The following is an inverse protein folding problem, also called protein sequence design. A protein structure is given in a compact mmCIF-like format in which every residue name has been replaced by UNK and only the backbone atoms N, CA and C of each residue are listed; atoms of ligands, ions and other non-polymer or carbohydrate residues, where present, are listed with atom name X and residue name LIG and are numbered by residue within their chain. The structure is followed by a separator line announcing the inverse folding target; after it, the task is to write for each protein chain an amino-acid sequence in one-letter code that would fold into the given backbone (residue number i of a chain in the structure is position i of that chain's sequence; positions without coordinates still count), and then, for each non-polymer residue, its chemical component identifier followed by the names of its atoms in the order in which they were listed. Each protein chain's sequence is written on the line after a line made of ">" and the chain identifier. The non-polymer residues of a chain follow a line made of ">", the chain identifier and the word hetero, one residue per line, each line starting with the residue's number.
data_IF_872510495770
#
_entry.id   IF_872510495770
#
_cell.length_a   1.000
_cell.length_b   1.000
_cell.length_c   1.000
_cell.angle_alpha   90.00
_cell.angle_beta   90.00
_cell.angle_gamma   90.00
#
_symmetry.space_group_name_H-M   'P 1'
#
loop_
_entity.id
_entity.type
_entity.pdbx_description
1 polymer ?
#
# COMPACT_ATOMS: atom_id res chain seq x y z
N UNK A 1 11.42 8.56 -36.35
CA UNK A 1 11.88 8.00 -35.54
C UNK A 1 10.89 6.55 -35.26
N UNK A 2 10.73 5.37 -34.08
CA UNK A 2 10.14 5.00 -33.77
C UNK A 2 8.63 5.46 -33.73
N UNK A 3 7.60 4.88 -34.09
CA UNK A 3 5.84 5.68 -33.45
C UNK A 3 5.98 5.31 -31.90
N UNK A 4 6.69 4.65 -31.17
CA UNK A 4 6.69 4.36 -29.67
C UNK A 4 6.99 5.35 -29.05
N UNK A 5 8.82 5.74 -29.70
CA UNK A 5 9.29 7.15 -29.32
C UNK A 5 8.95 8.48 -29.58
N UNK A 6 7.79 8.32 -30.39
CA UNK A 6 7.19 9.95 -30.93
C UNK A 6 6.40 9.85 -29.34
N UNK A 7 5.28 8.67 -29.34
CA UNK A 7 4.19 8.46 -27.92
C UNK A 7 5.42 8.96 -26.90
N UNK A 8 6.37 8.35 -26.87
CA UNK A 8 6.74 8.81 -24.88
C UNK A 8 7.30 10.22 -25.17
N UNK A 9 8.21 10.99 -26.13
CA UNK A 9 8.23 12.08 -26.15
C UNK A 9 7.12 12.93 -25.98
N UNK A 10 5.76 12.66 -26.41
CA UNK A 10 4.24 13.20 -26.38
C UNK A 10 3.94 13.07 -24.69
N UNK A 11 4.02 12.35 -24.83
CA UNK A 11 3.84 11.77 -23.45
C UNK A 11 4.18 12.69 -21.66
N UNK A 12 5.72 12.43 -22.41
CA UNK A 12 6.84 13.34 -21.53
C UNK A 12 6.43 15.12 -21.91
N UNK A 13 6.81 15.53 -22.80
CA UNK A 13 6.07 16.38 -23.04
C UNK A 13 4.51 17.17 -22.58
N UNK A 14 3.63 16.38 -22.53
CA UNK A 14 1.95 16.22 -22.18
C UNK A 14 2.06 16.20 -20.89
N UNK A 15 3.09 15.66 -19.69
CA UNK A 15 2.77 15.96 -18.77
C UNK A 15 3.88 16.50 -17.99
N UNK A 16 4.60 17.51 -18.15
CA UNK A 16 5.67 18.02 -17.94
C UNK A 16 7.04 17.37 -17.34
N UNK A 17 7.15 16.35 -18.07
CA UNK A 17 8.15 15.47 -17.14
C UNK A 17 9.81 15.80 -17.71
N UNK A 18 10.77 15.82 -16.61
CA UNK A 18 11.88 16.10 -17.15
C UNK A 18 12.79 14.80 -17.03
N UNK A 19 13.73 14.14 -17.89
CA UNK A 19 14.68 13.13 -17.40
C UNK A 19 15.75 13.91 -16.37
N UNK A 20 16.13 13.24 -15.14
CA UNK A 20 16.86 13.38 -14.32
C UNK A 20 18.63 12.11 -14.24
N UNK A 21 18.26 11.14 -15.01
CA UNK A 21 19.35 10.04 -15.07
C UNK A 21 20.25 10.11 -16.06
N UNK A 22 21.67 11.30 -14.81
CA UNK A 22 22.94 11.44 -15.90
C UNK A 22 23.91 10.04 -16.14
N UNK A 23 23.62 8.84 -15.52
CA UNK A 23 24.09 7.93 -15.63
C UNK A 23 24.34 7.22 -16.19
N UNK A 24 25.29 6.90 -17.67
CA UNK A 24 25.77 6.04 -18.22
C UNK A 24 26.11 4.67 -18.02
N UNK A 25 25.45 3.78 -18.87
CA UNK A 25 26.50 2.70 -18.60
C UNK A 25 28.03 2.35 -19.00
N UNK A 26 28.53 1.01 -19.30
CA UNK A 26 29.86 0.80 -19.18
C UNK A 26 29.94 1.02 -20.88
N UNK A 27 29.25 1.62 -21.46
CA UNK A 27 28.79 1.65 -23.12
C UNK A 27 28.87 3.15 -23.30
N UNK A 28 28.72 4.56 -22.59
CA UNK A 28 28.45 5.32 -22.56
C UNK A 28 26.73 5.72 -22.92
N UNK A 29 25.70 4.50 -22.92
CA UNK A 29 24.61 4.78 -23.41
C UNK A 29 23.42 5.00 -21.84
N UNK A 30 22.62 5.37 -22.08
CA UNK A 30 21.83 5.88 -20.51
C UNK A 30 20.18 5.04 -20.92
N UNK A 31 19.93 3.70 -21.09
CA UNK A 31 19.17 2.41 -20.97
C UNK A 31 18.07 3.16 -19.95
N UNK A 32 18.10 3.33 -19.14
CA UNK A 32 17.31 3.44 -17.36
C UNK A 32 16.80 5.23 -17.55
N UNK A 33 15.46 5.53 -17.92
CA UNK A 33 14.91 6.72 -17.30
C UNK A 33 13.98 6.86 -16.38
N UNK A 34 14.76 7.70 -15.75
CA UNK A 34 14.26 8.55 -14.43
C UNK A 34 13.61 10.03 -14.68
N UNK A 35 12.10 9.67 -14.92
CA UNK A 35 11.24 10.91 -15.06
C UNK A 35 10.72 11.59 -13.90
N UNK A 36 10.56 12.99 -14.04
CA UNK A 36 9.87 13.58 -12.86
C UNK A 36 9.57 14.83 -13.38
N UNK A 37 8.28 15.84 -12.65
CA UNK A 37 8.28 17.02 -12.80
C UNK A 37 8.76 17.70 -11.70
N UNK A 38 9.24 17.33 -10.69
CA UNK A 38 9.77 18.01 -9.57
C UNK A 38 11.48 17.99 -9.16
N UNK A 39 12.07 19.14 -9.39
CA UNK A 39 13.55 18.86 -9.84
C UNK A 39 14.41 18.65 -8.22
N UNK A 40 13.90 18.18 -7.28
CA UNK A 40 13.97 17.95 -6.17
C UNK A 40 14.39 16.13 -6.33
N UNK A 41 14.93 15.67 -7.17
CA UNK A 41 15.48 14.30 -7.68
C UNK A 41 16.55 13.84 -7.47
N UNK A 42 17.45 13.38 -6.97
CA UNK A 42 18.94 13.67 -7.08
C UNK A 42 18.98 11.59 -7.33
N UNK A 43 20.50 11.39 -8.55
CA UNK A 43 20.21 10.24 -9.03
C UNK A 43 22.14 10.35 -8.52
N UNK A 44 22.27 9.03 -8.22
CA UNK A 44 23.65 8.82 -8.07
C UNK A 44 23.92 7.25 -8.03
N UNK A 45 25.14 6.65 -8.57
CA UNK A 45 25.28 5.35 -8.32
C UNK A 45 25.56 4.91 -6.99
N UNK A 46 25.16 3.66 -6.65
CA UNK A 46 25.25 2.92 -5.57
C UNK A 46 25.72 1.60 -5.89
N UNK A 47 26.45 0.94 -4.46
CA UNK A 47 27.24 0.09 -4.54
C UNK A 47 26.67 -1.33 -4.52
N UNK A 48 26.72 -2.22 -5.53
CA UNK A 48 26.12 -3.42 -4.59
C UNK A 48 26.60 -4.51 -4.19
N UNK A 49 25.67 -5.25 -3.33
CA UNK A 49 26.47 -6.54 -2.31
C UNK A 49 26.66 -7.89 -3.38
N UNK A 50 25.99 -7.81 -5.00
CA UNK A 50 26.19 -8.57 -5.56
C UNK A 50 27.11 -8.18 -7.02
N UNK A 51 27.55 -9.27 -7.83
CA UNK A 51 28.69 -8.39 -9.30
C UNK A 51 27.03 -7.47 -9.85
N UNK A 52 27.76 -6.29 -10.21
CA UNK A 52 26.66 -5.15 -10.71
C UNK A 52 26.86 -5.78 -12.34
N UNK A 53 25.49 -5.46 -12.89
CA UNK A 53 25.22 -5.59 -14.54
C UNK A 53 26.06 -4.48 -15.05
N UNK A 54 26.32 -4.96 -16.33
CA UNK A 54 26.77 -3.91 -17.16
C UNK A 54 26.42 -2.84 -18.06
N UNK A 55 24.90 -3.37 -18.52
CA UNK A 55 23.93 -2.67 -18.91
C UNK A 55 22.95 -1.82 -18.67
N UNK A 56 22.77 -1.89 -16.78
CA UNK A 56 22.10 -1.26 -16.28
C UNK A 56 22.82 -1.28 -14.81
N UNK A 57 23.41 -0.10 -14.95
CA UNK A 57 24.47 0.60 -13.12
C UNK A 57 23.36 0.47 -12.31
N UNK A 58 23.48 0.43 -11.04
CA UNK A 58 22.53 0.43 -9.74
C UNK A 58 22.77 1.73 -9.43
N UNK A 59 21.47 2.45 -9.23
CA UNK A 59 21.15 3.40 -9.21
C UNK A 59 20.32 4.13 -7.95
N UNK A 60 20.97 4.74 -6.89
CA UNK A 60 20.17 5.50 -5.56
C UNK A 60 19.38 6.95 -6.63
N UNK A 61 18.22 6.69 -6.29
CA UNK A 61 17.81 7.83 -5.95
C UNK A 61 17.06 8.30 -5.05
N UNK A 62 17.37 9.82 -4.72
CA UNK A 62 16.65 10.63 -3.37
C UNK A 62 15.90 11.52 -3.68
N UNK A 63 14.65 11.55 -3.23
CA UNK A 63 13.82 13.15 -3.20
C UNK A 63 14.20 13.99 -1.94
N UNK A 64 14.60 14.87 -1.91
CA UNK A 64 15.17 15.74 -1.36
C UNK A 64 13.71 16.76 -0.95
N UNK A 65 12.43 16.30 -0.59
CA UNK A 65 11.56 16.83 0.28
C UNK A 65 11.38 17.72 1.23
N UNK A 66 11.38 19.36 0.60
CA UNK A 66 12.11 19.85 1.73
C UNK A 66 11.29 20.19 3.04
N UNK A 67 9.56 19.74 2.68
CA UNK A 67 9.03 19.53 3.71
C UNK A 67 8.47 18.20 4.50
N UNK A 68 9.09 17.76 5.60
CA UNK A 68 8.71 16.54 6.19
C UNK A 68 7.28 16.54 6.11
N UNK A 69 7.17 15.65 4.69
CA UNK A 69 5.76 14.90 4.58
C UNK A 69 5.87 14.63 5.92
N UNK A 70 4.89 15.14 6.78
CA UNK A 70 3.40 14.01 7.85
C UNK A 70 2.67 13.38 6.80
N UNK A 71 3.37 12.63 6.13
CA UNK A 71 2.74 11.36 5.27
C UNK A 71 1.79 10.61 6.81
N UNK A 72 0.41 10.72 6.96
CA UNK A 72 -0.43 10.15 7.80
C UNK A 72 -0.17 8.41 7.28
N UNK A 73 0.36 7.85 8.31
CA UNK A 73 0.62 6.59 8.12
C UNK A 73 -0.30 6.08 7.40
N UNK A 74 -0.53 5.10 6.32
CA UNK A 74 -1.99 4.63 6.06
C UNK A 74 -2.77 3.62 6.63
N UNK A 75 -3.72 4.63 6.86
CA UNK A 75 -4.68 3.75 8.48
C UNK A 75 -5.27 2.80 7.48
N UNK A 76 -5.06 1.60 8.06
CA UNK A 76 -5.74 0.57 7.71
C UNK A 76 -7.37 1.03 7.96
N UNK A 77 -7.73 1.14 7.24
CA UNK A 77 -9.32 2.17 7.18
C UNK A 77 -10.27 0.61 7.66
N UNK A 78 -10.59 0.83 9.04
CA UNK A 78 -11.59 -0.10 10.21
C UNK A 78 -13.13 0.46 9.35
N UNK A 79 -12.77 0.08 8.51
CA UNK A 79 -14.06 0.27 7.88
C UNK A 79 -15.12 -0.90 8.11
N UNK A 80 -16.64 -0.53 9.17
CA UNK A 80 -16.90 -1.58 9.51
C UNK A 80 -17.72 -2.17 8.20
N UNK A 81 -17.92 -3.30 8.29
CA UNK A 81 -18.95 -3.99 7.22
C UNK A 81 -20.55 -4.45 7.51
N UNK A 82 -21.29 -4.08 7.00
CA UNK A 82 -22.48 -5.01 7.32
C UNK A 82 -22.30 -6.47 7.37
N UNK A 83 -22.98 -7.02 8.07
CA UNK A 83 -22.71 -8.87 8.45
C UNK A 83 -24.41 -8.98 7.95
N UNK A 84 -24.63 -8.92 6.51
CA UNK A 84 -26.17 -9.68 5.93
C UNK A 84 -26.57 -11.41 6.49
N UNK A 85 -24.73 -11.87 6.47
CA UNK A 85 -25.27 -13.57 7.01
C UNK A 85 -26.12 -13.42 8.10
N UNK A 86 -25.87 -12.59 9.26
CA UNK A 86 -26.72 -12.05 10.52
C UNK A 86 -27.25 -11.35 10.95
N UNK A 87 -28.17 -10.70 9.79
CA UNK A 87 -29.08 -10.03 9.47
C UNK A 87 -30.62 -10.74 9.84
N UNK A 88 -31.54 -9.87 10.73
CA UNK A 88 -32.54 -10.29 11.45
C UNK A 88 -33.75 -9.75 10.44
N UNK A 89 -33.26 -10.76 9.21
CA UNK A 89 -34.30 -10.79 7.99
C UNK A 89 -35.90 -10.78 8.51
N UNK A 90 -36.58 -11.64 9.80
CA UNK A 90 -38.03 -11.58 10.03
C UNK A 90 -38.57 -10.09 10.43
N UNK A 91 -37.48 -9.50 11.24
CA UNK A 91 -37.87 -7.83 11.74
C UNK A 91 -37.67 -6.94 10.39
N UNK A 92 -36.67 -7.38 9.26
CA UNK A 92 -36.61 -6.54 7.86
C UNK A 92 -37.58 -6.37 7.00
N UNK A 93 -38.01 -7.75 6.60
CA UNK A 93 -39.83 -7.72 6.26
C UNK A 93 -40.94 -7.89 7.52
N UNK A 94 -41.17 -7.40 8.45
CA UNK A 94 -42.53 -6.92 9.03
C UNK A 94 -41.86 -4.87 8.99
N UNK A 95 -41.08 -4.84 8.98
CA UNK A 95 -40.64 -3.36 8.60
C UNK A 95 -41.34 -2.80 7.71
N UNK A 96 -40.37 -3.38 6.24
CA UNK A 96 -40.53 -3.33 4.78
C UNK A 96 -42.29 -3.20 4.78
N UNK A 97 -42.95 -4.24 5.43
CA UNK A 97 -44.48 -4.43 5.52
C UNK A 97 -45.38 -3.18 5.77
N UNK A 98 -44.81 -3.30 7.48
CA UNK A 98 -45.54 -1.79 7.64
C UNK A 98 -45.30 -0.65 7.85
N UNK A 99 -44.12 0.12 6.70
CA UNK A 99 -44.25 1.05 5.85
C UNK A 99 -44.81 1.42 5.22
N UNK A 100 -45.67 3.02 5.59
CA UNK A 100 -47.16 3.13 4.55
C UNK A 100 -46.25 3.39 3.31
N UNK A 101 -46.02 2.93 2.50
CA UNK A 101 -45.61 3.24 0.66
C UNK A 101 -46.46 4.51 0.09
N UNK A 102 -47.26 4.50 0.37
CA UNK A 102 -48.44 5.05 -0.39
C UNK A 102 -48.20 7.16 0.08
N UNK A 103 -48.04 7.26 1.53
CA UNK A 103 -47.33 7.88 1.79
C UNK A 103 -46.26 8.72 2.02
N UNK A 104 -45.15 7.43 1.79
CA UNK A 104 -43.77 8.32 1.51
C UNK A 104 -43.41 8.54 0.52
N UNK A 105 -43.94 7.32 -0.75
CA UNK A 105 -43.96 8.19 -1.69
C UNK A 105 -44.93 9.04 -2.73
N UNK A 106 -45.35 9.84 -2.31
CA UNK A 106 -46.32 10.42 -2.71
C UNK A 106 -45.84 11.97 -3.04
N UNK A 107 -46.15 12.82 -3.99
CA UNK A 107 -45.86 14.03 -4.12
C UNK A 107 -44.63 14.85 -3.80
N UNK A 108 -43.71 14.24 -4.32
CA UNK A 108 -42.33 14.90 -4.72
C UNK A 108 -41.80 14.51 -6.51
N UNK A 109 -40.91 15.16 -6.48
CA UNK A 109 -40.07 14.82 -7.84
C UNK A 109 -39.47 13.27 -7.49
N UNK A 110 -39.32 12.49 -8.74
CA UNK A 110 -38.82 11.30 -8.98
C UNK A 110 -37.63 10.98 -8.00
N UNK A 111 -36.42 12.07 -8.14
CA UNK A 111 -35.39 11.98 -7.51
C UNK A 111 -35.47 12.14 -5.91
N UNK A 112 -36.30 13.02 -5.71
CA UNK A 112 -36.53 12.90 -4.21
C UNK A 112 -37.60 11.84 -3.45
N UNK A 113 -38.11 11.33 -4.14
CA UNK A 113 -38.81 9.94 -3.80
C UNK A 113 -38.27 8.71 -3.76
N UNK A 114 -37.46 8.79 -4.45
CA UNK A 114 -36.03 7.76 -4.74
C UNK A 114 -34.97 8.01 -3.20
N UNK A 115 -34.95 9.29 -2.76
CA UNK A 115 -34.17 9.21 -1.89
C UNK A 115 -34.71 8.89 -0.84
N UNK A 116 -36.12 9.21 -0.85
CA UNK A 116 -36.65 8.67 0.83
C UNK A 116 -36.89 7.45 0.67
N UNK A 117 -37.24 6.87 -0.12
CA UNK A 117 -37.43 5.32 -0.27
C UNK A 117 -35.41 4.38 0.63
N UNK A 118 -34.57 5.27 -0.13
CA UNK A 118 -33.17 4.49 -0.03
C UNK A 118 -33.29 4.86 1.60
N UNK A 119 -33.69 6.36 2.02
CA UNK A 119 -33.42 6.73 3.45
C UNK A 119 -34.14 5.50 4.37
N UNK A 120 -35.45 5.01 4.05
CA UNK A 120 -35.73 4.23 4.97
C UNK A 120 -35.61 2.62 4.71
N UNK A 121 -35.05 2.32 3.61
CA UNK A 121 -34.38 0.83 3.42
C UNK A 121 -33.01 0.77 3.88
N UNK A 122 -32.27 2.20 4.36
CA UNK A 122 -30.63 1.94 4.81
C UNK A 122 -31.06 2.33 6.24
N UNK A 123 -31.98 2.58 6.66
CA UNK A 123 -32.32 2.86 8.20
C UNK A 123 -32.84 1.30 8.30
N UNK A 124 -33.66 0.70 7.75
CA UNK A 124 -34.05 -0.96 8.26
C UNK A 124 -32.96 -1.79 8.22
N UNK A 125 -31.93 -1.14 7.33
CA UNK A 125 -30.63 -2.02 7.09
C UNK A 125 -29.43 -1.80 8.43
N UNK A 126 -29.41 -0.78 8.76
CA UNK A 126 -28.50 -0.32 9.24
C UNK A 126 -28.85 -0.78 10.96
N UNK A 127 -30.36 -0.76 11.13
CA UNK A 127 -31.24 -1.37 12.69
C UNK A 127 -30.84 -2.99 12.87
N UNK A 128 -31.15 -3.50 11.36
CA UNK A 128 -31.05 -5.01 11.46
C UNK A 128 -30.45 -5.97 11.54
N UNK A 129 -29.30 -5.24 11.10
CA UNK A 129 -28.24 -5.90 10.87
C UNK A 129 -26.59 -5.63 10.90
N UNK A 130 -26.00 -6.24 11.79
CA UNK A 130 -24.95 -6.43 13.02
C UNK A 130 -23.33 -5.90 12.22
N UNK A 131 -22.71 -5.04 12.47
CA UNK A 131 -21.71 -4.50 11.97
C UNK A 131 -20.33 -5.53 12.05
N UNK A 132 -19.79 -5.92 11.05
CA UNK A 132 -18.09 -6.42 11.65
C UNK A 132 -16.97 -5.66 11.11
N UNK A 133 -16.24 -5.72 11.96
CA UNK A 133 -14.62 -5.14 11.66
C UNK A 133 -14.06 -6.02 10.35
N UNK A 134 -13.59 -5.13 9.73
CA UNK A 134 -12.88 -5.47 8.44
C UNK A 134 -11.07 -6.20 9.07
N UNK A 135 -11.25 -7.44 9.20
CA UNK A 135 -9.63 -8.35 9.53
C UNK A 135 -8.92 -7.92 8.35
N UNK A 136 -7.56 -7.29 8.78
CA UNK A 136 -6.82 -7.20 8.05
C UNK A 136 -6.07 -8.54 7.98
N UNK A 137 -6.45 -9.39 6.92
CA UNK A 137 -5.48 -10.94 6.84
C UNK A 137 -3.79 -10.06 6.91
N UNK A 138 -3.00 -10.45 7.90
CA UNK A 138 -1.81 -10.27 7.54
C UNK A 138 -0.78 -10.44 6.70
N UNK A 139 -1.33 -11.14 5.77
CA UNK A 139 -0.80 -12.17 4.63
C UNK A 139 -2.13 -12.42 3.39
N UNK A 140 -1.32 -12.12 2.15
CA UNK A 140 -1.99 -11.99 0.83
C UNK A 140 -2.97 -13.27 1.37
N UNK A 141 -4.28 -14.00 0.34
CA UNK A 141 -5.37 -14.40 0.36
C UNK A 141 -4.15 -15.79 0.00
N UNK A 142 -3.53 -15.31 -1.23
CA UNK A 142 -2.68 -16.85 -1.58
C UNK A 142 -1.43 -17.47 -1.15
N UNK A 143 -1.15 -16.72 0.18
CA UNK A 143 -0.03 -17.19 0.95
C UNK A 143 -0.70 -18.84 1.34
N UNK A 144 -0.16 -19.48 1.19
CA UNK A 144 -0.25 -20.68 1.69
C UNK A 144 0.38 -20.99 3.08
N UNK A 145 -0.20 -21.68 4.27
CA UNK A 145 0.54 -22.25 5.75
C UNK A 145 1.96 -22.66 5.59
N UNK A 146 2.18 -22.98 4.76
CA UNK A 146 3.94 -23.44 4.17
C UNK A 146 4.24 -22.70 3.84
N UNK A 147 3.82 -21.40 2.79
CA UNK A 147 5.13 -20.00 2.77
C UNK A 147 4.77 -19.09 4.00
N UNK A 148 3.81 -19.27 4.80
CA UNK A 148 3.99 -18.41 5.83
C UNK A 148 4.96 -18.79 7.26
N UNK A 149 5.08 -20.39 6.96
CA UNK A 149 5.96 -21.17 7.80
C UNK A 149 7.46 -20.91 7.43
N UNK A 150 7.94 -20.94 6.22
CA UNK A 150 8.82 -20.61 5.45
C UNK A 150 9.31 -19.45 5.76
N UNK A 151 8.94 -18.53 5.52
CA UNK A 151 8.99 -16.71 5.68
C UNK A 151 9.20 -16.41 7.20
N UNK A 152 8.77 -17.12 8.07
CA UNK A 152 9.24 -16.95 9.71
C UNK A 152 10.27 -17.69 10.04
N UNK A 153 10.43 -18.30 9.47
CA UNK A 153 12.11 -19.34 9.51
C UNK A 153 13.04 -18.58 9.09
N UNK A 154 12.85 -18.13 7.49
CA UNK A 154 14.00 -17.26 7.16
C UNK A 154 14.12 -16.03 7.88
N UNK A 155 13.14 -15.55 8.75
CA UNK A 155 13.69 -14.57 9.59
C UNK A 155 13.78 -14.31 10.92
N UNK A 156 13.93 -16.25 11.14
CA UNK A 156 14.35 -16.16 12.62
C UNK A 156 16.29 -16.51 12.36
N UNK A 157 16.42 -17.02 11.07
CA UNK A 157 17.82 -17.01 10.71
C UNK A 157 19.03 -16.10 11.33
N UNK A 158 18.67 -14.67 10.76
CA UNK A 158 19.37 -13.53 11.21
C UNK A 158 19.39 -13.52 12.24
N UNK A 159 18.35 -13.48 12.60
CA UNK A 159 18.18 -12.72 14.26
C UNK A 159 18.81 -13.76 15.08
N UNK A 160 18.98 -15.16 14.96
CA UNK A 160 19.70 -16.40 15.56
C UNK A 160 21.33 -15.65 15.55
N UNK A 161 21.79 -15.43 14.60
CA UNK A 161 23.33 -15.10 14.67
C UNK A 161 23.63 -13.85 14.97
N UNK A 162 22.74 -12.97 14.91
CA UNK A 162 22.74 -11.68 15.74
C UNK A 162 23.42 -11.71 17.20
N UNK A 163 22.29 -12.72 17.86
CA UNK A 163 21.90 -12.97 18.96
C UNK A 163 23.72 -13.87 19.49
N UNK A 164 23.91 -14.54 18.68
CA UNK A 164 25.55 -15.38 18.76
C UNK A 164 26.97 -14.16 18.70
N UNK A 165 26.32 -12.82 17.87
CA UNK A 165 27.49 -11.99 17.37
C UNK A 165 27.91 -10.87 18.66
N UNK A 166 26.78 -10.84 19.91
CA UNK A 166 26.72 -10.01 21.24
C UNK A 166 27.66 -10.52 21.70
N UNK A 167 29.39 -10.22 21.75
CA UNK A 167 29.96 -11.16 22.21
C UNK A 167 30.20 -11.06 24.19
N UNK A 168 30.49 -12.27 24.39
CA UNK A 168 30.67 -13.02 26.10
C UNK A 168 31.94 -11.98 26.33
N UNK A 169 32.09 -11.03 27.47
CA UNK A 169 32.34 -10.19 28.03
C UNK A 169 34.14 -11.10 28.46
N UNK A 170 34.97 -11.68 28.04
CA UNK A 170 36.07 -12.84 28.48
C UNK A 170 36.88 -11.33 29.26
N UNK A 171 36.90 -11.31 30.91
CA UNK A 171 38.18 -10.70 31.60
C UNK A 171 39.23 -11.54 31.63
N UNK A 172 39.99 -10.67 30.80
CA UNK A 172 41.41 -11.14 31.44
C UNK A 172 42.31 -10.55 32.26
N UNK A 173 42.48 -11.05 33.18
CA UNK A 173 43.28 -10.40 34.53
C UNK A 173 44.86 -10.39 33.77
N UNK A 174 45.33 -9.16 33.88
CA UNK A 174 46.23 -9.48 33.97
C UNK A 174 47.57 -8.18 35.03
N UNK A 175 48.09 -8.83 35.74
CA UNK A 175 49.13 -8.11 36.27
C UNK A 175 49.89 -9.40 36.87
N UNK A 176 51.98 -8.56 37.05
CA UNK A 176 52.99 -9.39 36.31
C UNK A 176 54.04 -9.97 36.87
N UNK A 177 54.43 -10.53 36.52
CA UNK A 177 55.84 -11.25 36.93
C UNK A 177 56.92 -9.76 37.67
N UNK A 178 56.95 -10.30 38.92
CA UNK A 178 58.85 -10.18 39.81
C UNK A 178 60.00 -10.43 38.65
#
# INVERSE_FOLDING_TARGET
>A
MDYKSELLLDTVALCDLSQFNPIPNNNNKIPDLALSTSENMTITNEKTLLKQDKHHPALRIDFQDSNSLNYKPLKVNESKRLNFYKCQYKTVKQRINNTNWSDLLRGADVDEVVARFYDVIYEIINDCTPTVKNRSNKYPKWFSPGLRRCMREKKQIPRALQKIQKPTRLRYILSPSS
#
